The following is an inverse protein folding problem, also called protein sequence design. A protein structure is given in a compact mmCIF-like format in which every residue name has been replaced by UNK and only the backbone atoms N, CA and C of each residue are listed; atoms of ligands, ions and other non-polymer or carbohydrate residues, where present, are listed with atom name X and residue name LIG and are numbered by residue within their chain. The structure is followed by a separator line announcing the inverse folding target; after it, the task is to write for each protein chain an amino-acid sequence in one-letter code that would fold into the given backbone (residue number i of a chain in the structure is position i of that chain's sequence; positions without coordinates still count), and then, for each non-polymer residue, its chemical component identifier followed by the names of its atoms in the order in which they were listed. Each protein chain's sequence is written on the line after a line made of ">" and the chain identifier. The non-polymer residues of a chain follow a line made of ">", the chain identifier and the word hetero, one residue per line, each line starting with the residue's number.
data_IF_691570860587
#
_entry.id   IF_691570860587
#
_cell.length_a   1.000
_cell.length_b   1.000
_cell.length_c   1.000
_cell.angle_alpha   90.00
_cell.angle_beta   90.00
_cell.angle_gamma   90.00
#
_symmetry.space_group_name_H-M   'P 1'
#
loop_
_entity.id
_entity.type
_entity.pdbx_description
1 polymer ?
#
# COMPACT_ATOMS: atom_id res chain seq x y z
N UNK A 1 -11.43 8.89 17.08
CA UNK A 1 -10.80 7.96 17.58
C UNK A 1 -9.51 7.39 16.59
N UNK A 2 -8.30 7.76 17.46
CA UNK A 2 -7.21 7.86 16.66
C UNK A 2 -6.67 6.44 17.26
N UNK A 3 -5.84 5.60 15.44
CA UNK A 3 -5.48 3.94 15.83
C UNK A 3 -4.32 4.07 16.29
N UNK A 4 -3.57 3.50 17.34
CA UNK A 4 -2.69 3.29 17.87
C UNK A 4 -1.97 2.13 16.88
N UNK A 5 -0.25 2.88 16.69
CA UNK A 5 0.44 2.33 16.13
C UNK A 5 1.58 1.35 16.49
N UNK A 6 1.56 -0.10 15.90
CA UNK A 6 2.48 -0.80 17.10
C UNK A 6 3.65 -1.36 16.20
N UNK A 7 4.79 -0.80 16.46
CA UNK A 7 6.40 -1.03 15.65
C UNK A 7 6.85 -2.26 15.80
N UNK A 8 6.85 -2.86 14.53
CA UNK A 8 7.65 -4.03 14.88
C UNK A 8 9.12 -4.56 13.92
N UNK A 9 10.47 -3.36 15.08
CA UNK A 9 11.36 -3.35 14.67
C UNK A 9 11.95 -4.29 14.20
N UNK A 10 12.29 -5.63 14.04
CA UNK A 10 13.09 -6.97 13.26
C UNK A 10 12.78 -6.94 11.83
N UNK A 11 11.94 -6.74 11.21
CA UNK A 11 11.61 -6.79 10.10
C UNK A 11 12.23 -5.82 9.40
N UNK A 12 12.28 -4.67 10.11
CA UNK A 12 13.12 -2.84 9.41
C UNK A 12 14.17 -2.76 9.45
N UNK A 13 15.18 -3.62 10.13
CA UNK A 13 16.67 -4.26 10.03
C UNK A 13 16.68 -4.88 8.69
N UNK A 14 16.45 -6.04 8.72
CA UNK A 14 16.53 -6.93 7.40
C UNK A 14 16.56 -6.02 5.94
N UNK A 15 15.35 -5.52 6.00
CA UNK A 15 15.12 -4.84 4.73
C UNK A 15 16.01 -3.12 4.44
N UNK A 16 16.47 -2.54 5.43
CA UNK A 16 17.54 -1.82 5.01
C UNK A 16 18.94 -2.05 4.51
N UNK A 17 18.78 -3.83 4.97
CA UNK A 17 20.27 -4.42 4.47
C UNK A 17 20.04 -4.53 3.05
N UNK A 18 19.07 -4.87 2.22
CA UNK A 18 18.91 -5.28 0.92
C UNK A 18 18.22 -4.36 0.35
N UNK A 19 17.58 -2.68 0.82
CA UNK A 19 17.25 -2.04 -0.32
C UNK A 19 17.99 -0.82 -0.57
N UNK A 20 18.17 -0.67 -1.65
CA UNK A 20 19.49 0.65 -1.76
C UNK A 20 19.31 2.03 -0.96
N UNK A 21 20.81 2.43 -0.55
CA UNK A 21 20.78 3.32 0.40
C UNK A 21 19.88 4.67 0.80
N UNK A 22 19.69 5.12 -0.64
CA UNK A 22 18.75 5.99 -0.96
C UNK A 22 16.83 5.45 -1.45
N UNK A 23 16.81 4.35 -0.67
CA UNK A 23 15.43 3.92 -0.37
C UNK A 23 14.78 4.59 1.04
N UNK A 24 13.71 5.37 0.93
CA UNK A 24 13.23 5.42 2.03
C UNK A 24 11.74 4.34 2.50
N UNK A 25 11.82 3.89 3.59
CA UNK A 25 10.07 3.12 3.85
C UNK A 25 9.55 3.40 5.28
N UNK A 26 8.13 3.46 4.95
CA UNK A 26 7.64 3.72 6.60
C UNK A 26 6.52 1.88 6.42
N UNK A 27 6.51 1.27 7.65
CA UNK A 27 5.71 0.29 7.97
C UNK A 27 4.83 0.69 9.24
N UNK A 28 3.82 0.20 9.26
CA UNK A 28 2.94 0.55 10.62
C UNK A 28 1.54 -0.69 9.98
N UNK A 29 1.31 -0.93 11.51
CA UNK A 29 -0.20 -1.76 11.54
C UNK A 29 -0.98 -1.20 12.31
N UNK A 30 -2.06 -1.01 11.71
CA UNK A 30 -3.21 -0.21 12.06
C UNK A 30 -4.59 -0.90 12.94
N UNK A 31 -4.43 -1.05 14.09
CA UNK A 31 -5.80 -2.37 14.84
C UNK A 31 -6.37 -1.41 15.28
N UNK A 32 -7.57 -1.78 14.88
CA UNK A 32 -9.52 -1.45 15.10
C UNK A 32 -9.31 -1.66 17.46
N UNK A 33 -9.65 -0.46 17.87
CA UNK A 33 -9.20 -0.48 19.60
C UNK A 33 -10.79 -1.67 19.86
N UNK A 34 -11.83 -1.94 19.25
CA UNK A 34 -12.71 -2.71 19.63
C UNK A 34 -12.95 -4.13 18.64
N UNK A 35 -11.80 -4.29 18.01
CA UNK A 35 -11.37 -6.30 17.54
C UNK A 35 -10.14 -5.92 16.81
N UNK A 36 -8.79 -6.44 17.59
CA UNK A 36 -7.95 -6.54 17.37
C UNK A 36 -7.68 -7.65 15.73
N UNK A 37 -8.65 -8.16 15.69
CA UNK A 37 -8.59 -9.18 14.18
C UNK A 37 -9.24 -7.67 13.03
N UNK A 38 -9.45 -7.07 13.60
CA UNK A 38 -9.64 -5.57 12.30
C UNK A 38 -8.29 -4.86 12.04
N UNK A 39 -7.14 -5.14 11.48
CA UNK A 39 -6.05 -5.03 11.59
C UNK A 39 -5.86 -4.39 9.69
N UNK A 40 -5.26 -3.38 9.50
CA UNK A 40 -4.56 -2.73 8.63
C UNK A 40 -2.90 -2.67 8.55
N UNK A 41 -2.27 -3.37 8.17
CA UNK A 41 -0.91 -3.37 7.58
C UNK A 41 -1.07 -2.39 6.26
N UNK A 42 -0.35 -1.20 6.75
CA UNK A 42 0.32 -0.29 5.91
C UNK A 42 1.55 -0.09 5.55
N UNK A 43 1.87 0.15 4.27
CA UNK A 43 3.65 0.47 4.08
C UNK A 43 3.82 1.68 3.06
N UNK A 44 4.96 1.96 2.87
CA UNK A 44 5.23 3.28 2.01
C UNK A 44 6.69 2.63 1.57
N UNK A 45 7.10 2.83 0.44
CA UNK A 45 8.22 2.51 0.06
C UNK A 45 8.05 3.84 -0.94
N UNK A 46 9.27 4.74 -0.95
CA UNK A 46 10.09 5.76 -1.47
C UNK A 46 11.05 4.85 -2.31
N UNK A 47 10.71 5.55 -3.88
CA UNK A 47 12.04 5.18 -5.23
C UNK A 47 13.09 5.80 -4.61
N UNK A 48 14.18 5.14 -4.67
CA UNK A 48 15.65 6.02 -4.99
C UNK A 48 15.47 6.56 -6.09
N UNK A 49 17.08 6.88 -6.60
CA UNK A 49 17.29 7.12 -8.12
C UNK A 49 16.76 5.57 -8.83
N UNK A 50 17.17 4.85 -8.66
CA UNK A 50 16.79 3.52 -9.48
C UNK A 50 15.43 2.52 -9.00
N UNK A 51 14.76 2.66 -10.43
CA UNK A 51 13.05 1.57 -10.29
C UNK A 51 13.33 0.13 -9.04
N UNK A 52 14.86 -0.21 -9.30
CA UNK A 52 14.92 -1.62 -8.72
C UNK A 52 13.95 -2.17 -7.04
N UNK A 53 13.81 -0.82 -6.65
CA UNK A 53 13.29 -0.54 -5.27
C UNK A 53 11.65 -1.16 -5.21
N UNK A 54 11.08 -0.92 -6.44
CA UNK A 54 9.56 -1.16 -5.94
C UNK A 54 9.56 -2.47 -7.33
N UNK A 55 9.48 -3.29 -6.34
CA UNK A 55 8.50 -4.25 -6.70
C UNK A 55 7.14 -4.13 -7.12
N UNK A 56 6.83 -5.34 -8.22
CA UNK A 56 5.31 -5.81 -8.04
C UNK A 56 5.04 -6.75 -6.99
N UNK A 57 3.63 -5.69 -6.38
CA UNK A 57 3.33 -6.78 -5.46
C UNK A 57 3.07 -7.89 -5.42
N UNK A 58 2.58 -8.54 -6.43
CA UNK A 58 2.22 -9.77 -6.71
C UNK A 58 3.05 -10.92 -6.55
N UNK A 59 4.58 -10.30 -7.27
CA UNK A 59 5.48 -11.07 -6.94
C UNK A 59 6.31 -11.29 -5.46
N UNK A 60 5.79 -10.46 -4.71
CA UNK A 60 6.46 -10.49 -3.04
C UNK A 60 5.36 -11.11 -2.30
N UNK A 61 4.15 -10.88 -2.92
CA UNK A 61 2.87 -11.92 -2.29
C UNK A 61 2.87 -13.16 -2.52
N UNK A 62 3.35 -13.74 -3.57
CA UNK A 62 3.42 -14.91 -3.82
C UNK A 62 4.98 -15.33 -3.41
N UNK A 63 5.70 -14.77 -3.32
CA UNK A 63 6.79 -15.41 -2.70
C UNK A 63 7.12 -15.40 -0.67
N UNK A 64 5.87 -14.64 -0.47
CA UNK A 64 5.55 -14.71 0.80
C UNK A 64 4.21 -16.23 0.93
N UNK A 65 4.18 -17.07 0.38
CA UNK A 65 3.12 -17.79 0.20
C UNK A 65 1.43 -17.33 0.00
N UNK A 66 1.28 -16.18 -0.08
CA UNK A 66 0.04 -15.94 -0.87
C UNK A 66 -0.21 -16.52 -2.37
N UNK A 67 -1.69 -16.77 -2.06
CA UNK A 67 -2.36 -17.14 -3.98
C UNK A 67 -3.20 -15.75 -3.95
N UNK A 68 -2.80 -15.25 -5.42
CA UNK A 68 -3.67 -14.14 -5.98
C UNK A 68 -4.92 -14.55 -6.82
N UNK A 69 -5.90 -14.48 -6.24
CA UNK A 69 -7.44 -15.06 -6.50
C UNK A 69 -7.83 -13.67 -7.38
N UNK A 70 -7.44 -12.69 -7.83
CA UNK A 70 -8.06 -11.72 -8.74
C UNK A 70 -7.24 -10.79 -8.01
N UNK A 71 -7.66 -9.94 -9.44
CA UNK A 71 -6.72 -8.47 -9.52
C UNK A 71 -7.98 -7.34 -10.36
N UNK A 72 -7.91 -5.93 -9.95
CA UNK A 72 -8.49 -5.13 -10.63
C UNK A 72 -8.13 -3.98 -10.80
N UNK A 73 -8.72 -3.03 -11.73
CA UNK A 73 -8.12 -1.63 -11.43
C UNK A 73 -9.65 -1.05 -10.64
N UNK A 74 -9.65 -0.22 -9.66
CA UNK A 74 -10.80 -0.02 -9.22
C UNK A 74 -10.16 1.70 -8.61
N UNK A 75 -11.40 2.17 -8.09
CA UNK A 75 -11.07 3.18 -6.88
C UNK A 75 -11.68 2.97 -5.41
N UNK A 76 -10.87 3.07 -4.46
CA UNK A 76 -11.10 3.41 -3.09
C UNK A 76 -11.63 4.33 -2.43
N UNK A 77 -13.13 3.96 -1.61
CA UNK A 77 -13.59 5.56 -1.14
C UNK A 77 -12.82 5.42 0.12
N UNK A 78 -12.58 7.06 0.24
CA UNK A 78 -12.24 7.32 1.73
C UNK A 78 -13.14 8.42 2.25
N UNK A 79 -13.26 7.99 4.07
CA UNK A 79 -14.24 9.02 4.61
C UNK A 79 -14.57 10.37 4.18
N UNK A 80 -16.20 10.28 3.89
CA UNK A 80 -16.46 11.81 3.84
C UNK A 80 -16.25 12.54 4.66
N UNK A 81 -16.39 14.22 4.83
CA UNK A 81 -16.21 15.07 5.66
C UNK A 81 -15.17 16.07 6.31
N UNK A 82 -13.75 15.32 5.05
CA UNK A 82 -12.57 16.01 5.69
C UNK A 82 -12.37 16.98 4.05
N UNK A 83 -12.16 18.28 3.94
CA UNK A 83 -12.24 19.20 2.98
C UNK A 83 -10.82 18.85 2.21
N UNK A 84 -9.63 18.19 2.83
CA UNK A 84 -8.37 17.66 2.13
C UNK A 84 -8.42 16.47 1.34
N UNK A 85 -9.13 15.44 1.50
CA UNK A 85 -9.53 14.32 1.07
C UNK A 85 -9.94 14.10 -0.23
N UNK A 86 -9.32 13.64 -1.26
CA UNK A 86 -10.26 13.00 -2.72
C UNK A 86 -11.32 11.88 -1.71
N UNK A 87 -12.70 12.69 -2.88
CA UNK A 87 -13.32 10.99 -2.08
C UNK A 87 -13.39 9.42 -2.57
N UNK A 88 -12.43 9.40 -3.53
CA UNK A 88 -11.92 8.52 -3.59
C UNK A 88 -10.13 8.41 -4.22
N UNK A 89 -9.42 7.08 -4.36
CA UNK A 89 -7.98 7.34 -5.00
C UNK A 89 -8.45 5.76 -5.72
N UNK A 90 -7.58 6.02 -7.02
CA UNK A 90 -7.26 4.84 -8.23
C UNK A 90 -6.21 3.99 -7.53
N UNK A 91 -6.99 2.35 -7.53
CA UNK A 91 -6.11 1.81 -6.43
C UNK A 91 -6.19 0.22 -7.57
N UNK A 92 -4.96 -0.37 -7.75
CA UNK A 92 -4.87 -2.04 -7.98
C UNK A 92 -5.48 -2.63 -6.52
N UNK A 93 -6.30 -3.55 -6.82
CA UNK A 93 -6.73 -4.11 -5.43
C UNK A 93 -6.59 -5.42 -5.99
N UNK A 94 -5.94 -6.19 -4.80
CA UNK A 94 -5.96 -7.77 -5.03
C UNK A 94 -6.99 -8.46 -4.12
N UNK A 95 -7.05 -9.68 -4.45
CA UNK A 95 -8.04 -10.61 -3.78
C UNK A 95 -6.82 -11.72 -3.52
N UNK A 96 -5.82 -11.85 -2.20
CA UNK A 96 -5.60 -12.91 -2.20
C UNK A 96 -5.66 -13.95 -1.10
N UNK A 97 -5.40 -14.83 -1.27
CA UNK A 97 -5.88 -15.88 -0.17
C UNK A 97 -4.55 -16.63 0.39
N UNK A 98 -4.53 -17.29 1.56
CA UNK A 98 -3.46 -18.12 2.19
C UNK A 98 -3.90 -19.30 3.02
N UNK A 99 -3.09 -20.58 2.93
CA UNK A 99 -3.78 -21.49 3.81
C UNK A 99 -2.43 -21.65 4.88
N UNK A 100 -2.96 -21.62 5.98
CA UNK A 100 -2.37 -22.24 7.11
C UNK A 100 -3.37 -23.33 7.90
N UNK A 101 -2.26 -24.43 8.22
CA UNK A 101 -2.62 -25.85 9.24
C UNK A 101 -2.66 -25.44 10.63
N UNK A 102 -3.61 -25.03 11.19
CA UNK A 102 -4.25 -24.95 12.64
C UNK A 102 -4.78 -26.05 13.29
N UNK A 103 -4.97 -25.67 14.33
CA UNK A 103 -5.43 -26.89 15.07
C UNK A 103 -6.18 -27.53 14.92
N UNK A 104 -6.99 -26.56 14.11
CA UNK A 104 -8.61 -26.99 13.79
C UNK A 104 -8.71 -27.68 12.52
N UNK A 105 -7.24 -27.63 11.69
CA UNK A 105 -7.31 -28.08 10.51
C UNK A 105 -6.60 -27.09 9.55
N UNK A 106 -7.22 -27.59 8.07
CA UNK A 106 -6.32 -26.37 7.03
C UNK A 106 -7.61 -25.30 7.12
N UNK A 107 -7.14 -23.80 7.03
CA UNK A 107 -7.97 -22.74 7.22
C UNK A 107 -7.16 -21.85 6.13
N UNK A 108 -8.45 -21.55 5.68
CA UNK A 108 -8.39 -20.38 4.50
C UNK A 108 -8.19 -18.99 5.01
N UNK A 109 -7.21 -18.24 4.76
CA UNK A 109 -7.78 -17.06 5.31
C UNK A 109 -7.34 -15.73 3.55
N UNK A 110 -8.70 -15.03 3.24
CA UNK A 110 -8.74 -14.20 2.39
C UNK A 110 -8.26 -12.91 2.89
N UNK A 111 -7.80 -12.30 2.38
CA UNK A 111 -7.02 -10.67 2.64
C UNK A 111 -7.37 -9.92 0.94
N UNK A 112 -7.39 -8.67 1.48
CA UNK A 112 -7.91 -8.16 0.23
C UNK A 112 -6.29 -6.86 0.80
N UNK A 113 -5.62 -6.84 -0.19
CA UNK A 113 -4.41 -5.81 -1.04
C UNK A 113 -4.72 -4.30 -1.53
N UNK A 114 -4.75 -3.61 -1.29
CA UNK A 114 -5.15 -2.10 -2.16
C UNK A 114 -3.40 -1.85 -2.52
N UNK A 115 -2.94 -1.06 -3.87
CA UNK A 115 -1.82 -0.55 -3.78
C UNK A 115 -1.92 0.24 -5.15
N UNK A 116 -0.95 1.53 -5.10
CA UNK A 116 -1.35 2.63 -6.10
C UNK A 116 -0.12 3.47 -5.37
N UNK A 117 0.68 4.50 -6.63
CA UNK A 117 1.29 5.02 -6.49
C UNK A 117 1.50 6.43 -6.65
N UNK A 118 1.96 7.06 -5.76
CA UNK A 118 2.53 8.49 -5.65
C UNK A 118 3.45 9.50 -6.17
N UNK A 119 3.26 10.20 -7.19
CA UNK A 119 3.93 10.95 -8.28
C UNK A 119 3.88 12.50 -7.82
N UNK A 120 4.90 12.97 -8.10
CA UNK A 120 4.72 14.53 -8.11
C UNK A 120 3.44 15.30 -8.34
N UNK A 121 3.77 14.82 -9.78
CA UNK A 121 2.07 15.28 -10.69
C UNK A 121 0.74 14.29 -10.16
N UNK A 122 0.78 13.66 -9.38
CA UNK A 122 -0.48 13.03 -9.10
C UNK A 122 -0.37 11.50 -8.86
N UNK A 123 -1.56 10.86 -8.74
CA UNK A 123 -1.61 9.35 -8.13
C UNK A 123 -2.12 8.21 -9.66
N UNK A 124 -1.36 7.08 -9.39
CA UNK A 124 -1.46 5.95 -10.39
C UNK A 124 -2.06 4.83 -9.48
N UNK A 125 -3.24 4.19 -9.84
CA UNK A 125 -3.35 2.85 -9.31
C UNK A 125 -2.74 1.40 -9.80
N UNK A 126 -1.56 1.59 -10.74
CA UNK A 126 -1.44 0.62 -11.49
C UNK A 126 0.34 0.80 -11.61
N UNK A 127 0.99 -0.12 -11.84
CA UNK A 127 2.33 -0.31 -12.18
C UNK A 127 2.38 0.12 -13.70
N UNK A 128 1.40 -0.05 -14.51
CA UNK A 128 1.52 0.03 -16.10
C UNK A 128 1.71 1.59 -16.23
N UNK A 129 0.31 2.23 -15.73
CA UNK A 129 0.27 3.63 -15.68
C UNK A 129 1.70 4.20 -14.76
N UNK A 130 1.78 3.72 -14.23
CA UNK A 130 3.04 4.72 -13.17
C UNK A 130 4.70 4.56 -14.83
N UNK A 131 4.98 3.59 -14.70
CA UNK A 131 5.53 3.63 -15.91
C UNK A 131 5.31 4.25 -17.23
N UNK A 132 4.35 4.36 -17.50
CA UNK A 132 3.73 5.03 -18.91
C UNK A 132 3.93 6.54 -18.42
N UNK A 133 3.69 7.12 -17.20
CA UNK A 133 3.90 8.40 -16.79
C UNK A 133 5.08 8.93 -16.64
N UNK A 134 5.74 8.05 -16.07
CA UNK A 134 7.44 7.89 -15.82
C UNK A 134 7.91 7.90 -17.07
N UNK A 135 7.83 7.85 -17.88
CA UNK A 135 8.48 7.26 -19.13
C UNK A 135 8.06 8.74 -20.11
N UNK A 136 6.91 9.22 -20.19
CA UNK A 136 6.19 10.43 -20.51
C UNK A 136 7.14 11.81 -20.26
N UNK A 137 7.23 11.83 -19.61
CA UNK A 137 8.27 12.44 -17.90
C UNK A 137 9.42 12.76 -18.51
N UNK A 138 10.20 11.75 -18.25
CA UNK A 138 11.30 11.57 -19.39
C UNK A 138 10.99 12.39 -20.29
N UNK A 139 10.14 11.79 -21.98
CA UNK A 139 10.51 12.04 -23.10
C UNK A 139 10.73 13.95 -23.50
N UNK A 140 8.72 14.18 -22.43
CA UNK A 140 8.39 15.13 -22.52
C UNK A 140 9.02 16.54 -22.07
N UNK A 141 9.73 16.02 -20.26
CA UNK A 141 10.29 17.12 -19.65
C UNK A 141 11.72 16.92 -19.22
N UNK A 142 12.26 15.71 -19.65
CA UNK A 142 13.55 15.49 -19.66
C UNK A 142 14.18 15.17 -17.98
N UNK A 143 12.75 14.84 -16.84
CA UNK A 143 12.89 14.55 -15.52
C UNK A 143 11.90 12.95 -15.20
N UNK A 144 13.13 12.30 -14.93
CA UNK A 144 13.18 11.24 -13.95
C UNK A 144 11.81 11.25 -12.61
N UNK A 145 10.78 10.95 -12.39
CA UNK A 145 10.13 11.17 -11.19
C UNK A 145 9.93 10.20 -10.58
N UNK A 146 10.28 10.59 -8.79
CA UNK A 146 10.81 9.92 -8.31
C UNK A 146 9.04 9.34 -7.36
N UNK A 147 8.61 8.50 -7.07
CA UNK A 147 7.29 7.28 -6.92
C UNK A 147 7.36 6.96 -5.57
N UNK A 148 6.57 7.26 -4.66
CA UNK A 148 6.39 6.55 -3.57
C UNK A 148 5.08 5.83 -4.02
N UNK A 149 5.49 4.14 -3.32
CA UNK A 149 4.56 2.75 -3.42
C UNK A 149 4.28 2.74 -2.24
N UNK A 150 2.71 2.86 -1.78
CA UNK A 150 1.75 2.88 -0.98
C UNK A 150 1.49 1.22 -1.45
N UNK A 151 1.22 0.68 -0.16
CA UNK A 151 0.22 -0.42 -0.09
C UNK A 151 -0.44 -0.44 1.11
N UNK A 152 -1.53 -1.20 0.94
CA UNK A 152 -2.39 -1.63 1.98
C UNK A 152 -3.18 -2.83 2.37
N UNK A 153 -3.16 -3.59 2.98
CA UNK A 153 -3.61 -4.73 3.44
C UNK A 153 -4.53 -4.87 4.74
N UNK A 154 -5.54 -6.05 4.39
CA UNK A 154 -6.47 -6.64 5.67
C UNK A 154 -7.11 -7.95 5.39
N UNK A 155 -7.68 -8.30 6.20
CA UNK A 155 -8.37 -9.38 6.41
C UNK A 155 -9.98 -8.99 5.47
N UNK A 156 -10.24 -10.25 5.01
CA UNK A 156 -11.27 -9.86 3.98
C UNK A 156 -12.55 -10.96 4.92
N UNK A 157 -12.45 -11.74 6.01
CA UNK A 157 -13.09 -12.73 6.40
C UNK A 157 -14.66 -11.95 6.59
N UNK A 158 -14.67 -11.02 7.01
CA UNK A 158 -15.91 -10.42 7.10
C UNK A 158 -16.87 -9.48 5.79
N UNK A 159 -16.26 -10.14 4.77
CA UNK A 159 -16.34 -9.40 3.33
C UNK A 159 -15.56 -8.07 2.89
N UNK A 160 -16.41 -8.48 1.66
CA UNK A 160 -15.58 -7.19 0.55
C UNK A 160 -15.31 -6.20 0.91
N UNK A 161 -16.81 -5.37 1.91
CA UNK A 161 -17.33 -4.24 1.61
C UNK A 161 -16.76 -3.73 3.08
N UNK A 162 -16.83 -4.39 3.63
CA UNK A 162 -16.13 -4.60 4.97
C UNK A 162 -14.14 -4.24 5.19
N UNK A 163 -14.08 -4.73 4.36
CA UNK A 163 -12.13 -5.40 4.12
C UNK A 163 -11.99 -3.53 3.58
N UNK A 164 -12.67 -3.42 2.14
CA UNK A 164 -12.60 -1.98 1.43
C UNK A 164 -12.90 -0.82 2.26
N UNK A 165 -14.24 -0.79 3.24
CA UNK A 165 -14.07 0.40 4.27
C UNK A 165 -13.11 0.93 5.20
N UNK A 166 -12.44 -0.66 5.84
CA UNK A 166 -10.97 -0.43 6.50
C UNK A 166 -9.73 0.40 5.60
N UNK A 167 -9.71 -0.12 4.64
CA UNK A 167 -8.33 -0.19 3.77
C UNK A 167 -8.57 1.62 3.54
N UNK A 168 -9.98 2.28 3.51
CA UNK A 168 -9.82 3.90 3.03
C UNK A 168 -10.17 4.59 4.47
N UNK A 169 -10.64 3.62 5.31
CA UNK A 169 -10.32 4.85 6.61
C UNK A 169 -9.22 4.95 7.06
N UNK A 170 -8.04 3.94 6.84
CA UNK A 170 -6.82 4.01 7.16
C UNK A 170 -6.06 4.88 6.38
N UNK A 171 -6.28 4.99 5.22
CA UNK A 171 -5.67 5.48 4.35
C UNK A 171 -6.33 6.93 4.24
N UNK A 172 -7.55 7.54 4.85
CA UNK A 172 -8.01 8.87 4.73
C UNK A 172 -7.43 9.36 6.03
N UNK A 173 -6.63 8.40 6.62
CA UNK A 173 -6.27 9.10 8.20
C UNK A 173 -5.07 9.08 8.03
N UNK A 174 -4.01 8.74 7.10
CA UNK A 174 -2.66 8.92 6.88
C UNK A 174 -2.39 9.64 5.61
N UNK A 175 -3.59 10.20 5.08
CA UNK A 175 -3.70 10.71 3.72
C UNK A 175 -2.71 12.34 4.06
N UNK A 176 -2.58 12.96 4.24
CA UNK A 176 -1.78 14.18 4.81
C UNK A 176 -0.65 14.13 4.91
N UNK A 177 -0.03 13.04 5.63
CA UNK A 177 1.06 12.40 5.96
C UNK A 177 1.94 12.58 4.29
N UNK A 178 0.81 11.76 3.31
CA UNK A 178 1.16 11.18 2.03
C UNK A 178 1.10 12.20 0.76
N UNK A 179 0.80 13.37 1.34
CA UNK A 179 0.06 14.46 0.59
C UNK A 179 1.86 15.50 1.02
N UNK A 180 2.14 15.40 2.21
CA UNK A 180 3.57 16.06 2.49
C UNK A 180 4.29 15.33 1.49
N UNK A 181 4.27 14.09 1.20
CA UNK A 181 5.55 13.37 0.74
C UNK A 181 5.80 14.08 -0.93
N UNK A 182 4.52 15.02 -1.47
CA UNK A 182 4.08 15.11 -2.71
C UNK A 182 5.74 16.23 -3.28
N UNK A 183 5.88 17.11 -2.32
CA UNK A 183 6.27 18.06 -2.49
C UNK A 183 7.84 18.56 -1.74
N UNK A 184 8.28 17.63 -1.03
CA UNK A 184 9.40 17.48 -0.69
C UNK A 184 10.66 17.40 -1.48
N UNK A 185 11.83 18.52 -1.59
CA UNK A 185 12.99 17.72 -2.26
C UNK A 185 13.66 16.67 -1.23
N UNK A 186 14.22 15.45 -1.73
CA UNK A 186 15.04 14.50 -1.29
C UNK A 186 16.23 14.96 -0.69
N UNK A 187 16.63 14.93 0.48
CA UNK A 187 18.39 15.05 0.90
C UNK A 187 19.61 14.35 -0.08
#
# INVERSE_FOLDING_TARGET
>A
MSPRSIGNSTCAELEREILPADTGFSRRNFVAVADARRQVFFSVVLSGRDRTSIHRPELCLVGQGWTIAGSEQTNLALPAGRPVLPPEVPVSLLHVKREFTGPRGRETVPQLVAYFFVGADGLVGGHAGMVWRDVWNRVRHGRADRWAYVLLQTDARDGEAAARARLGTVLGGVWPELVSIRGQPLP
#
